data_IF_384040853100
#
_entry.id   IF_384040853100
#
_cell.length_a   1.000
_cell.length_b   1.000
_cell.length_c   1.000
_cell.angle_alpha   90.00
_cell.angle_beta   90.00
_cell.angle_gamma   90.00
#
_symmetry.space_group_name_H-M   'P 1'
#
loop_
_entity.id
_entity.type
_entity.pdbx_description
1 polymer ?
#
# COMPACT_ATOMS: atom_id res chain seq x y z
N UNK A 1 18.13 10.40 -6.38
CA UNK A 1 18.02 9.89 -5.05
C UNK A 1 16.22 9.69 -4.30
N UNK A 2 15.45 10.36 -4.83
CA UNK A 2 14.31 10.39 -3.68
C UNK A 2 13.08 9.12 -4.16
N UNK A 3 13.53 8.92 -5.33
CA UNK A 3 12.76 7.64 -5.93
C UNK A 3 13.39 6.63 -5.71
N UNK A 4 14.56 5.98 -5.46
CA UNK A 4 15.19 4.92 -4.86
C UNK A 4 14.97 4.20 -3.32
N UNK A 5 14.69 5.58 -2.92
CA UNK A 5 14.73 5.74 -1.36
C UNK A 5 12.77 5.39 -1.21
N UNK A 6 12.14 6.35 -1.98
CA UNK A 6 10.70 6.42 -2.08
C UNK A 6 10.05 4.65 -2.37
N UNK A 7 11.00 3.76 -3.41
CA UNK A 7 10.42 2.27 -3.36
C UNK A 7 11.03 1.99 -1.69
N UNK A 8 12.24 1.71 -1.40
CA UNK A 8 12.35 0.66 -0.59
C UNK A 8 11.61 1.19 0.76
N UNK A 9 10.83 2.40 1.08
CA UNK A 9 10.37 3.11 2.06
C UNK A 9 8.92 2.50 1.92
N UNK A 10 8.81 2.49 0.99
CA UNK A 10 7.35 1.68 0.34
C UNK A 10 7.32 0.39 0.94
N UNK A 11 8.29 -0.57 0.24
CA UNK A 11 8.33 -1.70 0.46
C UNK A 11 8.60 -1.45 1.98
N UNK A 12 9.26 -1.22 2.72
CA UNK A 12 9.61 -1.58 4.48
C UNK A 12 7.94 -1.01 5.07
N UNK A 13 7.79 -0.07 4.44
CA UNK A 13 5.81 -0.44 5.05
C UNK A 13 4.91 -0.69 4.66
N UNK A 14 5.03 -1.46 3.89
CA UNK A 14 4.24 -2.51 3.26
C UNK A 14 4.13 -3.84 4.31
N UNK A 15 5.91 -4.39 5.19
CA UNK A 15 5.72 -5.35 5.25
C UNK A 15 5.64 -4.93 7.13
N UNK A 16 5.55 -3.50 7.05
CA UNK A 16 5.28 -3.14 8.58
C UNK A 16 3.83 -3.21 8.65
N UNK A 17 3.01 -3.08 7.81
CA UNK A 17 1.58 -2.97 8.01
C UNK A 17 1.15 -4.24 8.12
N UNK A 18 0.83 -4.90 7.62
CA UNK A 18 0.88 -6.61 7.63
C UNK A 18 1.43 -7.14 9.40
N UNK A 19 2.03 -6.82 9.73
CA UNK A 19 2.73 -7.47 10.68
C UNK A 19 2.05 -6.78 12.33
N UNK A 20 2.74 -7.17 13.28
CA UNK A 20 1.98 -6.89 14.76
C UNK A 20 2.32 -5.36 15.13
N UNK A 21 3.16 -4.63 14.38
CA UNK A 21 3.84 -3.45 14.70
C UNK A 21 2.84 -2.30 14.14
N UNK A 22 2.83 -0.88 14.87
CA UNK A 22 2.14 0.01 14.51
C UNK A 22 2.91 0.88 13.70
N UNK A 23 2.79 0.72 12.52
CA UNK A 23 3.48 1.88 11.02
C UNK A 23 3.42 3.50 11.42
N UNK A 24 2.07 4.03 12.32
CA UNK A 24 1.96 5.34 12.75
C UNK A 24 3.36 5.61 13.61
N UNK A 25 3.14 4.88 14.69
CA UNK A 25 4.10 4.70 15.81
C UNK A 25 5.55 4.85 15.54
N UNK A 26 6.21 3.55 14.68
CA UNK A 26 7.14 3.99 14.19
C UNK A 26 7.81 5.04 12.98
N UNK A 27 6.76 5.47 12.44
CA UNK A 27 6.92 6.71 11.59
C UNK A 27 7.18 7.86 12.50
N UNK A 28 6.15 8.31 13.46
CA UNK A 28 6.21 8.92 14.35
C UNK A 28 8.06 8.75 15.09
N UNK A 29 7.96 7.89 15.81
CA UNK A 29 9.44 7.68 16.24
C UNK A 29 10.70 7.68 15.33
N UNK A 30 10.65 7.82 14.02
CA UNK A 30 11.34 7.86 13.21
C UNK A 30 11.92 9.72 12.37
N UNK A 31 10.15 10.16 12.75
CA UNK A 31 10.40 11.52 12.19
C UNK A 31 9.93 11.77 11.17
N UNK A 32 9.53 10.59 10.22
CA UNK A 32 9.32 10.51 8.98
C UNK A 32 8.86 11.32 7.98
N UNK A 33 8.98 12.45 7.61
CA UNK A 33 8.27 13.55 6.55
C UNK A 33 9.00 13.65 5.11
N UNK A 34 7.72 14.93 4.36
CA UNK A 34 8.01 15.11 3.37
C UNK A 34 8.21 13.32 2.26
N UNK A 35 8.49 13.98 1.33
CA UNK A 35 8.55 12.60 0.12
C UNK A 35 8.39 10.86 0.91
N UNK A 36 9.49 11.00 1.62
CA UNK A 36 9.56 9.93 2.77
C UNK A 36 8.34 9.18 3.39
N UNK A 37 7.76 10.37 3.95
CA UNK A 37 6.41 9.76 4.47
C UNK A 37 5.19 9.69 3.64
N UNK A 38 4.87 10.21 2.63
CA UNK A 38 3.92 9.70 1.82
C UNK A 38 4.45 8.75 1.10
N UNK A 39 5.80 8.12 0.96
CA UNK A 39 6.02 7.17 0.59
C UNK A 39 5.79 5.75 1.20
N UNK A 40 6.00 6.06 2.19
CA UNK A 40 5.59 5.07 3.38
C UNK A 40 4.23 4.63 3.39
N UNK A 41 3.15 5.80 3.47
CA UNK A 41 1.44 5.67 3.03
C UNK A 41 1.38 5.28 1.50
N UNK A 42 2.07 5.43 0.51
CA UNK A 42 1.72 4.80 -0.68
C UNK A 42 2.25 2.70 -0.44
N UNK A 43 3.47 2.53 -0.02
CA UNK A 43 3.89 1.50 0.87
C UNK A 43 2.35 0.74 1.20
N UNK A 44 2.02 1.35 2.25
CA UNK A 44 0.60 1.05 2.83
C UNK A 44 -0.56 0.58 1.50
N UNK A 45 -0.75 1.28 1.06
CA UNK A 45 -1.87 1.46 -0.16
C UNK A 45 -1.74 0.16 -0.89
N UNK A 46 -0.29 -0.04 -1.52
CA UNK A 46 0.02 -1.09 -2.60
C UNK A 46 -0.27 -2.60 -1.33
N UNK A 47 0.24 -2.65 -0.24
CA UNK A 47 -0.47 -3.34 0.63
C UNK A 47 -2.25 -4.09 0.80
N UNK A 48 -2.48 -2.67 0.68
CA UNK A 48 -4.28 -3.15 1.26
C UNK A 48 -4.70 -3.27 -0.42
N UNK A 49 -4.02 -2.63 -1.39
CA UNK A 49 -4.46 -3.24 -3.24
C UNK A 49 -4.54 -4.41 -3.03
N UNK A 50 -3.39 -5.18 -3.08
CA UNK A 50 -2.98 -6.22 -3.11
C UNK A 50 -3.91 -7.37 -2.07
N UNK A 51 -3.93 -7.19 -1.25
CA UNK A 51 -4.81 -7.95 -0.07
C UNK A 51 -6.27 -7.83 -0.40
N UNK A 52 -6.97 -6.78 -0.87
CA UNK A 52 -8.24 -6.48 -1.51
C UNK A 52 -8.65 -7.13 -2.85
N UNK A 53 -7.71 -6.87 -3.53
CA UNK A 53 -7.85 -8.04 -4.81
C UNK A 53 -7.59 -9.33 -4.78
N UNK A 54 -6.82 -9.96 -3.50
CA UNK A 54 -6.68 -11.33 -3.39
C UNK A 54 -7.74 -12.15 -2.43
N UNK A 55 -8.07 -10.99 -1.50
CA UNK A 55 -9.25 -11.38 -0.36
C UNK A 55 -10.99 -11.93 -1.20
N UNK A 56 -11.31 -10.51 -2.38
CA UNK A 56 -12.04 -9.93 -3.18
C UNK A 56 -12.67 -11.51 -3.83
N UNK A 57 -11.62 -12.28 -4.11
CA UNK A 57 -12.35 -13.65 -5.00
C UNK A 57 -11.97 -15.09 -4.00
N UNK A 58 -11.91 -14.62 -3.20
CA UNK A 58 -12.23 -16.09 -2.01
C UNK A 58 -13.00 -15.90 -0.62
N UNK A 59 -13.58 -14.52 -0.62
CA UNK A 59 -14.13 -14.28 0.93
C UNK A 59 -15.39 -13.09 0.66
N UNK A 60 -15.80 -13.04 1.64
CA UNK A 60 -17.40 -12.48 1.36
C UNK A 60 -16.96 -10.92 1.38
N UNK A 61 -17.86 -9.69 0.81
CA UNK A 61 -17.06 -8.61 0.77
C UNK A 61 -17.04 -7.28 1.84
N UNK A 62 -17.32 -8.30 3.41
CA UNK A 62 -16.93 -7.64 4.58
C UNK A 62 -15.27 -7.64 4.90
N UNK A 63 -14.71 -8.83 4.12
CA UNK A 63 -13.20 -8.68 4.77
C UNK A 63 -12.05 -7.69 3.51
N UNK A 64 -12.54 -7.75 2.09
CA UNK A 64 -11.33 -6.70 1.23
C UNK A 64 -12.05 -5.01 1.53
N UNK A 65 -13.59 -5.23 2.19
CA UNK A 65 -13.63 -3.40 2.61
C UNK A 65 -13.20 -3.20 3.97
N UNK A 66 -12.60 -4.25 5.02
CA UNK A 66 -12.55 -4.41 6.29
C UNK A 66 -10.93 -3.68 5.91
N UNK A 67 -10.45 -4.76 5.34
CA UNK A 67 -8.98 -4.27 4.61
C UNK A 67 -8.81 -2.85 4.54
N UNK A 68 -9.51 -2.30 3.16
CA UNK A 68 -9.84 -1.55 1.95
C UNK A 68 -9.91 0.17 3.63
N UNK A 69 -10.21 -0.16 4.53
CA UNK A 69 -10.55 1.19 5.65
C UNK A 69 -9.76 0.78 6.73
N UNK A 70 -8.60 -0.17 6.96
CA UNK A 70 -7.18 -0.55 7.56
C UNK A 70 -7.41 -1.68 8.68
N UNK A 71 -8.26 -2.64 8.48
CA UNK A 71 -8.47 -4.18 8.17
C UNK A 71 -7.49 -5.05 8.05
N UNK A 72 -5.96 -4.29 7.71
CA UNK A 72 -4.66 -5.11 6.70
C UNK A 72 -4.58 -5.97 7.64
N UNK A 73 -4.23 -5.82 9.46
CA UNK A 73 -3.58 -6.78 10.33
C UNK A 73 -4.91 -7.84 10.38
N UNK A 74 -6.07 -7.81 9.82
CA UNK A 74 -6.86 -9.77 9.49
C UNK A 74 -6.00 -10.19 8.83
N UNK A 75 -5.30 -10.26 7.84
CA UNK A 75 -4.36 -11.16 6.81
C UNK A 75 -3.13 -11.73 7.54
N UNK A 76 -2.91 -10.86 9.03
CA UNK A 76 -1.62 -11.24 9.27
C UNK A 76 -1.25 -12.72 9.87
N UNK A 77 -2.51 -13.90 10.09
CA UNK A 77 -2.39 -15.26 10.07
C UNK A 77 -2.20 -15.35 8.66
N UNK A 78 -2.60 -15.10 7.72
CA UNK A 78 -2.45 -15.64 6.14
C UNK A 78 -1.12 -15.09 6.25
N UNK A 79 -0.32 -14.32 6.17
CA UNK A 79 0.98 -14.07 5.68
C UNK A 79 1.96 -14.89 6.65
N UNK A 80 1.39 -15.13 7.91
CA UNK A 80 2.02 -16.26 8.65
C UNK A 80 2.23 -17.67 7.85
N UNK A 81 1.55 -17.80 7.92
CA UNK A 81 1.09 -19.28 7.14
C UNK A 81 1.42 -19.69 5.80
N UNK A 82 1.22 -17.98 5.11
CA UNK A 82 1.29 -18.05 3.38
C UNK A 82 2.70 -16.78 3.10
N UNK A 83 3.99 -17.34 3.84
CA UNK A 83 4.82 -16.05 3.87
C UNK A 83 5.20 -15.58 1.82
N UNK A 84 4.80 -16.25 1.15
CA UNK A 84 4.79 -16.37 -0.48
C UNK A 84 3.57 -14.83 -0.58
N UNK A 85 2.29 -14.54 0.34
CA UNK A 85 1.87 -13.36 0.03
C UNK A 85 2.66 -12.04 0.19
N UNK A 86 3.85 -12.19 0.64
CA UNK A 86 4.78 -11.00 0.62
C UNK A 86 5.24 -10.51 -0.70
N UNK A 87 5.17 -11.17 -1.84
CA UNK A 87 5.76 -11.20 -3.19
C UNK A 87 5.05 -10.40 -3.91
N UNK A 88 3.50 -10.17 -3.48
CA UNK A 88 2.92 -9.59 -4.74
C UNK A 88 2.56 -8.30 -4.13
N UNK A 89 2.75 -8.23 -2.86
CA UNK A 89 2.73 -7.02 -1.65
C UNK A 89 3.98 -6.23 -2.01
N UNK A 90 5.35 -6.60 -2.15
CA UNK A 90 6.52 -5.92 -2.29
C UNK A 90 6.83 -5.40 -3.48
N UNK A 91 6.54 -6.23 -4.25
CA UNK A 91 6.39 -6.16 -5.73
C UNK A 91 5.73 -4.80 -6.12
N UNK A 92 4.33 -4.98 -5.47
CA UNK A 92 3.62 -3.56 -6.23
C UNK A 92 3.58 -2.48 -5.43
N UNK A 93 4.57 -2.54 -4.03
CA UNK A 93 4.96 -1.14 -3.43
C UNK A 93 6.50 -1.12 -3.64
N UNK A 94 7.30 -1.62 -4.22
CA UNK A 94 8.01 -1.18 -5.01
C UNK A 94 7.85 -0.17 -6.39
N UNK A 95 7.06 -0.96 -7.03
CA UNK A 95 6.77 0.34 -8.14
C UNK A 95 5.96 1.25 -8.03
N UNK A 96 4.98 0.92 -6.68
CA UNK A 96 4.12 2.01 -6.01
C UNK A 96 4.76 3.33 -5.72
N UNK A 97 5.94 2.93 -5.01
CA UNK A 97 6.71 3.39 -4.46
C UNK A 97 8.01 4.15 -5.57
N UNK A 98 8.30 3.46 -6.59
CA UNK A 98 8.86 4.13 -8.14
C UNK A 98 7.70 5.92 -8.01
N UNK A 99 6.65 5.45 -8.64
CA UNK A 99 5.60 6.48 -8.78
C UNK A 99 5.88 7.14 -8.13
N UNK A 100 5.33 6.95 -6.97
CA UNK A 100 5.28 8.32 -5.61
C UNK A 100 6.62 9.13 -5.29
N UNK A 101 7.53 8.75 -5.72
CA UNK A 101 9.01 9.07 -6.08
C UNK A 101 8.97 10.24 -6.84
N UNK A 102 8.40 9.79 -8.10
CA UNK A 102 8.37 10.81 -9.48
C UNK A 102 7.27 11.56 -9.64
N UNK A 103 6.23 11.11 -8.75
CA UNK A 103 5.19 12.08 -8.69
C UNK A 103 5.55 13.45 -7.57
N UNK A 104 6.52 12.83 -6.39
CA UNK A 104 7.02 13.59 -5.18
C UNK A 104 5.59 13.70 -4.17
N UNK A 105 4.85 12.40 -4.16
CA UNK A 105 4.23 12.55 -3.28
C UNK A 105 4.50 12.31 -1.59
N UNK A 106 4.02 13.77 -1.18
CA UNK A 106 4.77 14.07 0.50
C UNK A 106 3.72 13.93 1.35
N UNK A 107 4.05 13.72 2.86
CA UNK A 107 3.29 13.57 3.89
C UNK A 107 3.51 14.25 5.25
N UNK A 108 3.03 13.90 6.12
CA UNK A 108 3.79 14.20 8.10
C UNK A 108 3.94 12.11 8.43
N UNK A 109 4.66 12.63 9.52
CA UNK A 109 5.02 11.57 10.35
C UNK A 109 3.52 10.89 10.92
N UNK A 110 2.59 11.44 11.26
CA UNK A 110 1.30 10.92 11.72
C UNK A 110 0.56 10.02 10.35
N UNK A 111 0.59 10.80 8.92
CA UNK A 111 0.06 10.10 8.20
C UNK A 111 0.98 9.03 7.52
N UNK A 112 1.70 8.91 7.69
CA UNK A 112 2.45 8.22 6.60
C UNK A 112 2.05 6.65 7.34
N UNK A 113 1.62 6.33 8.49
CA UNK A 113 1.03 4.62 8.65
C UNK A 113 0.18 4.79 8.22
N UNK A 114 -0.73 5.32 7.59
CA UNK A 114 -2.31 5.14 6.96
C UNK A 114 -2.73 4.88 5.64
N UNK A 115 -1.96 5.06 4.80
CA UNK A 115 -2.49 4.24 3.07
C UNK A 115 -4.00 4.82 3.29
N UNK A 116 -4.85 3.88 2.44
CA UNK A 116 -6.18 4.42 2.44
C UNK A 116 -6.99 4.29 3.64
N UNK A 117 -6.42 4.11 5.56
CA UNK A 117 -7.47 3.86 6.22
C UNK A 117 -7.90 5.00 6.81
N UNK A 118 -9.10 5.42 7.00
CA UNK A 118 -9.83 6.69 6.80
C UNK A 118 -9.69 7.34 6.02
N UNK A 119 -8.70 7.32 4.46
CA UNK A 119 -8.54 8.14 3.42
C UNK A 119 -7.55 9.08 3.81
N UNK A 120 -6.80 8.68 5.55
CA UNK A 120 -5.68 9.83 5.70
C UNK A 120 -4.44 9.83 4.94
N UNK A 121 -3.93 9.03 4.00
CA UNK A 121 -3.00 8.62 3.08
C UNK A 121 -3.49 10.04 2.06
N UNK A 122 -3.98 9.90 0.65
CA UNK A 122 -4.34 10.30 0.04
C UNK A 122 -4.94 11.98 0.05
N UNK A 123 -5.86 12.23 1.47
CA UNK A 123 -6.21 13.58 2.38
C UNK A 123 -5.03 14.66 2.36
N UNK A 124 -3.85 14.14 2.96
CA UNK A 124 -3.35 14.28 3.87
C UNK A 124 -1.80 14.59 2.45
N UNK A 125 -1.46 14.11 1.41
CA UNK A 125 -0.96 14.02 0.52
C UNK A 125 -1.48 15.43 -0.74
N UNK A 126 -2.68 15.38 -0.57
CA UNK A 126 -3.22 16.38 -1.17
C UNK A 126 -3.02 17.84 -0.76
N UNK A 127 -3.08 18.10 0.64
CA UNK A 127 -2.53 18.81 1.51
C UNK A 127 -1.34 19.67 1.02
N UNK A 128 -0.35 18.48 1.17
CA UNK A 128 1.04 19.08 0.80
C UNK A 128 1.73 19.14 -0.43
N UNK A 129 0.70 18.80 -1.65
CA UNK A 129 0.31 18.73 -2.95
C UNK A 129 0.55 20.49 -3.59
N UNK A 130 1.86 20.97 -4.00
CA UNK A 130 2.21 22.87 -4.27
C UNK A 130 2.33 22.52 -5.77
N UNK A 131 1.15 22.14 -6.16
CA UNK A 131 0.86 22.02 -7.96
C UNK A 131 -0.40 23.37 -7.86
N UNK A 132 0.08 24.31 -8.84
CA UNK A 132 -0.57 25.64 -9.45
C UNK A 132 -2.37 25.07 -9.44
N UNK A 133 -2.52 24.31 -10.21
CA UNK A 133 -4.06 23.31 -10.55
C UNK A 133 -4.14 22.03 -9.62
N UNK A 134 -5.63 22.60 -8.84
CA UNK A 134 -6.02 21.65 -8.01
C UNK A 134 -6.70 20.65 -8.41
N UNK A 135 -7.05 20.44 -10.01
CA UNK A 135 -7.40 19.00 -10.56
C UNK A 135 -6.63 18.58 -10.80
N UNK A 136 -4.67 19.38 -11.36
CA UNK A 136 -4.03 18.30 -11.48
C UNK A 136 -3.71 17.69 -10.28
N UNK A 137 -3.66 18.32 -8.78
CA UNK A 137 -3.25 17.54 -7.81
C UNK A 137 -3.85 16.56 -7.63
N UNK A 138 -5.23 16.85 -7.79
CA UNK A 138 -6.51 15.64 -7.58
C UNK A 138 -6.07 14.34 -8.76
N UNK A 139 -5.84 14.59 -9.76
CA UNK A 139 -5.59 13.80 -10.90
C UNK A 139 -3.79 12.69 -10.69
N UNK A 140 -3.32 13.30 -10.16
CA UNK A 140 -1.82 12.90 -9.44
C UNK A 140 -2.64 11.92 -8.15
N UNK A 141 -2.82 12.88 -7.22
CA UNK A 141 -3.01 11.71 -5.94
C UNK A 141 -3.95 10.83 -6.45
N UNK A 142 -4.83 10.39 -7.26
CA UNK A 142 -5.97 9.35 -8.05
C UNK A 142 -4.66 8.36 -8.66
N UNK A 143 -3.94 9.03 -8.91
CA UNK A 143 -2.81 8.46 -9.95
C UNK A 143 -2.06 7.23 -9.01
N UNK A 144 -1.35 7.97 -7.81
CA UNK A 144 -0.58 7.21 -7.56
C UNK A 144 -0.96 6.77 -5.76
N UNK A 145 -2.45 6.76 -5.74
CA UNK A 145 -2.92 6.23 -4.37
C UNK A 145 -4.06 5.20 -4.81
N UNK A 146 -4.82 5.31 -5.92
CA UNK A 146 -5.73 4.43 -6.44
C UNK A 146 -5.28 3.53 -7.94
N UNK A 147 -4.55 4.12 -8.55
CA UNK A 147 -4.59 3.96 -10.45
C UNK A 147 -3.28 2.93 -9.81
N UNK A 148 -1.86 3.41 -9.67
CA UNK A 148 -1.25 2.66 -10.05
C UNK A 148 -0.83 1.06 -8.67
N UNK A 149 -1.11 1.51 -7.90
CA UNK A 149 -0.98 0.37 -6.70
C UNK A 149 -2.11 -0.90 -6.87
N UNK A 150 -3.30 -0.47 -7.24
CA UNK A 150 -4.11 -1.61 -7.95
C UNK A 150 -3.95 -1.96 -9.06
N UNK A 151 -3.77 -0.66 -10.47
CA UNK A 151 -3.63 -1.92 -11.56
C UNK A 151 -2.53 -2.74 -11.35
N UNK A 152 -1.27 -2.18 -10.82
CA UNK A 152 -0.13 -2.98 -10.70
C UNK A 152 0.45 -4.30 -10.03
N UNK A 153 -1.25 -4.01 -8.53
CA UNK A 153 -1.40 -5.88 -7.89
C UNK A 153 -2.00 -6.26 -8.95
N UNK A 154 -3.11 -5.55 -9.51
CA UNK A 154 -3.70 -6.39 -10.15
C UNK A 154 -2.58 -7.61 -11.43
N UNK A 155 -2.26 -6.78 -11.85
CA UNK A 155 -1.19 -7.38 -13.07
C UNK A 155 -0.54 -8.22 -12.16
N UNK A 156 0.18 -7.98 -11.82
CA UNK A 156 0.95 -8.94 -10.31
C UNK A 156 0.55 -10.28 -10.20
N UNK A 157 -0.77 -10.32 -9.45
CA UNK A 157 -1.68 -11.19 -8.87
C UNK A 157 -1.74 -11.69 -10.09
N UNK A 158 -2.00 -11.19 -11.37
CA UNK A 158 -2.50 -12.46 -12.69
C UNK A 158 -0.94 -13.05 -13.30
N UNK A 159 -0.03 -12.45 -13.19
CA UNK A 159 1.09 -13.00 -13.57
C UNK A 159 1.76 -14.07 -12.71
N UNK A 160 1.49 -13.83 -11.21
CA UNK A 160 2.25 -14.49 -10.05
C UNK A 160 1.17 -16.14 -10.12
N UNK A 161 -0.16 -15.69 -10.35
CA UNK A 161 -0.93 -16.77 -10.33
C UNK A 161 -0.96 -17.46 -11.79
N UNK A 162 -1.22 -17.45 -12.91
CA UNK A 162 -1.34 -18.12 -14.26
C UNK A 162 -0.61 -18.48 -15.14
N UNK A 163 1.03 -17.37 -14.57
CA UNK A 163 1.89 -17.34 -15.70
C UNK A 163 2.67 -18.25 -14.95
N UNK A 164 3.38 -18.02 -13.81
CA UNK A 164 4.40 -18.70 -13.17
C UNK A 164 3.94 -19.92 -12.17
N UNK A 165 2.64 -19.75 -11.27
CA UNK A 165 1.43 -20.41 -10.52
C UNK A 165 2.47 -20.47 -9.13
N UNK A 166 2.72 -19.66 -8.48
CA UNK A 166 3.45 -19.59 -7.79
C UNK A 166 2.72 -19.81 -6.54
N UNK A 167 1.42 -19.48 -6.45
CA UNK A 167 0.41 -19.36 -5.64
C UNK A 167 -0.61 -19.43 -5.87
N UNK A 168 -1.43 -20.54 -5.58
CA UNK A 168 -3.67 -20.18 -5.42
C UNK A 168 -4.02 -19.35 -4.55
N UNK A 169 -5.65 -18.86 -5.10
CA UNK A 169 -5.95 -17.71 -4.32
C UNK A 169 -6.06 -18.14 -3.09
N UNK A 170 -6.32 -19.49 -2.35
CA UNK A 170 -6.72 -19.74 -1.00
C UNK A 170 -6.08 -19.33 -0.20
N UNK A 171 -4.73 -18.96 -0.36
CA UNK A 171 -4.06 -18.43 0.34
C UNK A 171 -4.49 -17.21 1.13
N UNK A 172 -5.37 -16.36 0.15
CA UNK A 172 -5.74 -15.14 0.86
C UNK A 172 -7.58 -15.43 1.22
N UNK A 173 -7.68 -17.02 1.75
CA UNK A 173 -8.89 -16.50 2.13
C UNK A 173 -8.79 -16.55 3.84
N UNK A 174 -9.79 -15.96 4.44
CA UNK A 174 -9.27 -15.28 5.73
C UNK A 174 -9.53 -16.36 6.75
N UNK A 175 -8.55 -16.05 8.20
CA UNK A 175 -8.37 -17.17 8.75
C UNK A 175 -9.30 -17.13 10.17
N UNK A 176 -9.61 -16.03 10.39
CA UNK A 176 -10.68 -15.93 11.45
C UNK A 176 -11.09 -14.08 11.95
#
# INVERSE_FOLDING_TARGET
LPVFMSMLISMVFSLIIISPLSTVAIAIAIGLSGIAAGSASIGIAATEAVLLIGTSKVNHVGIPLSIFFGGVKMMMPNMVKYPVIMIPIFLTAAISGIASGIIGISGTKESAGFGFIGMVGPINAFKFMHVDSAWLSLLLIVIAFFVVPFLVAWILDLILRRLIHLYENDIFKFMG
#
